data_IF_299289272343
#
_entry.id   IF_299289272343
#
_cell.length_a   1.000
_cell.length_b   1.000
_cell.length_c   1.000
_cell.angle_alpha   90.00
_cell.angle_beta   90.00
_cell.angle_gamma   90.00
#
_symmetry.space_group_name_H-M   'P 1'
#
loop_
_entity.id
_entity.type
_entity.pdbx_description
1 polymer ?
#
# COMPACT_ATOMS: atom_id res chain seq x y z
N UNK A 1 67.15 -26.09 53.31
CA UNK A 1 65.50 -26.12 52.63
C UNK A 1 66.11 -27.18 51.31
N UNK A 2 65.69 -28.73 51.87
CA UNK A 2 66.53 -29.79 50.85
C UNK A 2 65.33 -29.10 49.31
N UNK A 3 65.72 -30.25 48.40
CA UNK A 3 65.33 -29.86 47.11
C UNK A 3 63.86 -30.65 46.66
N UNK A 4 63.07 -30.80 48.14
CA UNK A 4 62.12 -31.50 47.73
C UNK A 4 60.77 -30.53 48.06
N UNK A 5 60.98 -29.45 48.85
CA UNK A 5 59.86 -28.58 49.36
C UNK A 5 59.58 -27.66 47.88
N UNK A 6 60.49 -27.35 46.73
CA UNK A 6 60.66 -26.50 45.67
C UNK A 6 59.63 -27.28 44.72
N UNK A 7 58.87 -28.58 44.63
CA UNK A 7 58.13 -29.22 43.75
C UNK A 7 56.56 -28.75 44.19
N UNK A 8 56.40 -29.04 44.92
CA UNK A 8 54.81 -27.98 44.87
C UNK A 8 54.41 -26.36 44.83
N UNK A 9 55.36 -26.08 45.12
CA UNK A 9 55.23 -24.14 44.67
C UNK A 9 55.56 -24.14 42.98
N UNK A 10 56.52 -24.94 42.43
CA UNK A 10 56.26 -24.90 41.09
C UNK A 10 55.20 -25.16 40.36
N UNK A 11 54.43 -26.86 40.69
CA UNK A 11 53.17 -26.95 39.98
C UNK A 11 52.38 -25.85 40.57
N UNK A 12 52.26 -25.76 41.82
CA UNK A 12 51.20 -24.17 41.99
C UNK A 12 51.65 -23.00 41.03
N UNK A 13 52.76 -22.66 40.47
CA UNK A 13 52.83 -21.36 39.89
C UNK A 13 52.62 -21.52 38.32
N UNK A 14 52.91 -23.09 37.85
CA UNK A 14 52.40 -23.55 36.70
C UNK A 14 50.76 -23.45 36.54
N UNK A 15 49.93 -23.94 37.35
CA UNK A 15 48.90 -23.72 37.56
C UNK A 15 48.30 -22.66 37.50
N UNK A 16 48.94 -21.65 38.24
CA UNK A 16 48.16 -20.33 38.40
C UNK A 16 48.67 -19.49 37.21
N UNK A 17 49.70 -19.72 36.12
CA UNK A 17 49.75 -19.21 34.93
C UNK A 17 49.24 -19.94 34.38
N UNK A 18 48.81 -21.10 33.77
CA UNK A 18 47.83 -21.91 33.08
C UNK A 18 46.36 -20.88 33.27
N UNK A 19 46.08 -20.87 34.15
CA UNK A 19 44.62 -20.26 34.60
C UNK A 19 44.20 -19.03 34.41
N UNK A 20 45.77 -18.58 34.04
CA UNK A 20 45.64 -16.71 34.31
C UNK A 20 45.66 -16.73 32.51
N UNK A 21 46.94 -17.28 31.93
CA UNK A 21 46.38 -16.94 30.37
C UNK A 21 45.32 -17.90 30.11
N UNK A 22 44.56 -18.92 30.12
CA UNK A 22 43.21 -19.58 30.14
C UNK A 22 42.47 -18.15 30.18
N UNK A 23 42.20 -17.36 31.59
CA UNK A 23 41.37 -16.36 31.69
C UNK A 23 41.35 -15.23 30.86
N UNK A 24 42.68 -15.28 30.51
CA UNK A 24 42.98 -13.52 29.06
C UNK A 24 42.73 -14.30 27.90
N UNK A 25 42.71 -15.79 27.53
CA UNK A 25 42.51 -16.70 25.84
C UNK A 25 40.58 -15.74 26.51
N UNK A 26 40.23 -16.35 27.28
CA UNK A 26 38.22 -16.32 27.44
C UNK A 26 38.21 -14.75 27.34
N UNK A 27 38.91 -14.10 27.83
CA UNK A 27 38.70 -12.46 28.03
C UNK A 27 38.92 -12.29 26.64
N UNK A 28 39.91 -12.34 26.21
CA UNK A 28 40.28 -11.79 24.71
C UNK A 28 38.94 -12.31 23.65
N UNK A 29 38.83 -13.55 23.92
CA UNK A 29 37.60 -14.51 22.70
C UNK A 29 35.80 -13.60 23.14
N UNK A 30 35.94 -13.13 24.46
CA UNK A 30 34.63 -12.54 24.83
C UNK A 30 34.96 -10.96 24.16
N UNK A 31 35.34 -10.45 23.95
CA UNK A 31 35.76 -8.95 23.78
C UNK A 31 35.27 -8.97 21.87
N UNK A 32 36.01 -9.71 21.59
CA UNK A 32 35.92 -10.20 20.18
C UNK A 32 34.09 -10.76 19.77
N UNK A 33 33.59 -11.22 20.63
CA UNK A 33 32.30 -11.31 20.33
C UNK A 33 31.38 -10.43 20.93
N UNK A 34 31.72 -9.10 21.31
CA UNK A 34 31.36 -7.69 21.81
C UNK A 34 30.57 -8.12 22.81
N UNK A 35 30.66 -9.01 23.83
CA UNK A 35 30.49 -9.36 25.11
C UNK A 35 30.09 -8.54 26.28
N UNK A 36 31.04 -7.29 26.04
CA UNK A 36 31.38 -6.01 26.68
C UNK A 36 30.76 -5.04 26.41
N UNK A 37 29.75 -4.75 26.02
CA UNK A 37 29.45 -3.50 25.08
C UNK A 37 28.20 -3.27 25.64
N UNK A 38 28.35 -1.70 25.97
CA UNK A 38 26.67 -1.31 26.68
C UNK A 38 25.64 -1.79 25.61
N UNK A 39 25.00 -2.53 26.23
CA UNK A 39 23.63 -2.73 25.58
C UNK A 39 22.40 -2.00 26.11
N UNK A 40 21.43 -1.79 25.05
CA UNK A 40 20.23 -0.75 25.40
C UNK A 40 19.03 -1.91 24.66
N UNK A 41 18.16 -1.57 25.97
CA UNK A 41 17.17 -2.81 25.79
C UNK A 41 15.81 -2.02 25.42
N UNK A 42 14.92 -2.94 24.43
CA UNK A 42 13.83 -2.19 23.56
C UNK A 42 12.71 -2.91 23.84
N UNK A 43 11.57 -2.69 23.26
CA UNK A 43 10.34 -3.62 23.49
C UNK A 43 9.37 -3.43 22.10
N UNK A 44 9.03 -4.22 21.44
CA UNK A 44 8.07 -4.68 20.79
C UNK A 44 7.15 -5.25 20.77
N UNK A 45 5.91 -5.12 20.66
CA UNK A 45 4.60 -5.94 20.86
C UNK A 45 4.03 -6.26 19.08
N UNK A 46 3.85 -7.62 19.28
CA UNK A 46 3.76 -8.55 18.23
C UNK A 46 2.72 -9.47 18.02
N UNK A 47 1.43 -9.80 17.32
CA UNK A 47 0.81 -10.85 17.48
C UNK A 47 0.96 -12.27 17.70
N UNK A 48 2.23 -12.52 16.73
CA UNK A 48 3.09 -13.68 16.96
C UNK A 48 4.36 -13.72 16.84
N UNK A 49 4.91 -14.73 17.21
CA UNK A 49 6.74 -14.71 17.61
C UNK A 49 7.23 -15.47 16.02
N UNK A 50 6.44 -16.28 15.33
CA UNK A 50 5.75 -17.01 13.82
C UNK A 50 7.23 -17.73 13.94
N UNK A 51 8.10 -18.20 14.95
CA UNK A 51 8.99 -19.10 15.34
C UNK A 51 10.25 -18.27 15.45
N UNK A 52 10.24 -17.28 15.98
CA UNK A 52 11.10 -16.23 16.21
C UNK A 52 11.76 -17.26 18.02
N UNK A 53 13.51 -17.39 17.68
CA UNK A 53 13.89 -17.17 19.16
C UNK A 53 14.84 -16.59 19.90
N UNK A 54 14.67 -17.32 21.34
CA UNK A 54 15.65 -16.31 22.06
C UNK A 54 17.58 -16.22 21.49
N UNK A 55 18.03 -15.39 21.54
CA UNK A 55 19.14 -15.13 20.77
C UNK A 55 19.31 -14.78 19.09
N UNK A 56 18.15 -14.99 18.44
CA UNK A 56 17.74 -14.62 17.38
C UNK A 56 18.57 -13.06 16.71
N UNK A 57 19.18 -12.54 15.48
CA UNK A 57 19.87 -11.68 15.54
C UNK A 57 18.52 -10.27 15.22
N UNK A 58 19.48 -9.04 15.75
CA UNK A 58 18.31 -7.88 15.53
C UNK A 58 18.95 -7.13 14.82
N UNK A 59 18.49 -6.35 13.58
CA UNK A 59 19.02 -6.06 12.77
C UNK A 59 18.60 -4.26 12.43
N UNK A 60 19.44 -3.32 11.77
CA UNK A 60 18.77 -2.11 11.93
C UNK A 60 19.55 -1.39 10.43
N UNK A 61 18.04 -1.66 9.46
CA UNK A 61 18.18 -1.46 8.04
C UNK A 61 18.95 -2.91 7.37
N UNK A 62 19.00 -4.03 7.78
CA UNK A 62 20.18 -5.02 7.31
C UNK A 62 21.30 -5.50 8.28
N UNK A 63 21.42 -4.20 9.09
CA UNK A 63 23.13 -4.36 9.64
C UNK A 63 22.99 -5.06 11.43
N UNK A 64 23.81 -6.09 11.39
CA UNK A 64 23.31 -6.74 12.95
C UNK A 64 23.81 -5.69 13.77
N UNK A 65 23.29 -5.40 14.64
CA UNK A 65 23.07 -4.44 15.55
C UNK A 65 22.85 -5.37 17.31
N UNK A 66 22.05 -6.17 17.16
CA UNK A 66 21.70 -6.91 18.09
C UNK A 66 21.22 -8.44 18.58
N UNK A 67 20.25 -8.50 19.50
CA UNK A 67 20.20 -9.98 20.03
C UNK A 67 18.55 -10.05 20.37
N UNK A 68 17.79 -10.68 20.35
CA UNK A 68 16.37 -11.09 20.85
C UNK A 68 16.99 -11.19 22.54
N UNK A 69 16.47 -10.81 23.34
CA UNK A 69 16.51 -11.41 24.65
C UNK A 69 15.97 -12.61 25.66
N UNK A 70 14.49 -11.82 25.22
CA UNK A 70 13.65 -12.76 25.46
C UNK A 70 12.03 -12.36 25.19
N UNK A 71 11.10 -13.18 25.06
CA UNK A 71 9.88 -13.30 24.36
C UNK A 71 8.89 -13.79 25.21
N UNK A 72 7.91 -12.57 25.78
CA UNK A 72 6.70 -12.75 27.07
C UNK A 72 5.61 -12.66 26.30
N UNK A 73 4.54 -13.59 26.48
CA UNK A 73 3.77 -13.85 26.17
C UNK A 73 2.97 -12.85 27.51
N UNK A 74 1.90 -12.26 26.87
CA UNK A 74 0.63 -11.15 27.93
C UNK A 74 0.69 -12.38 29.02
N UNK A 75 0.80 -11.90 30.26
CA UNK A 75 -0.19 -12.45 31.39
C UNK A 75 -1.86 -12.25 31.75
N UNK A 76 -2.20 -11.42 31.05
CA UNK A 76 -3.81 -10.63 30.72
C UNK A 76 -4.11 -11.62 29.97
N UNK A 77 -5.23 -11.99 29.71
CA UNK A 77 -5.83 -12.70 28.88
C UNK A 77 -6.55 -11.83 27.95
N UNK A 78 -6.66 -10.95 28.30
CA UNK A 78 -7.42 -9.77 27.38
C UNK A 78 -6.23 -9.07 26.31
N UNK A 79 -4.99 -9.24 26.30
CA UNK A 79 -3.64 -9.06 25.69
C UNK A 79 -3.43 -9.98 24.90
N UNK A 80 -3.30 -9.71 23.55
CA UNK A 80 -3.31 -10.78 22.70
C UNK A 80 -1.59 -10.81 22.10
N UNK A 81 -1.47 -9.53 22.45
CA UNK A 81 -0.05 -9.27 21.74
C UNK A 81 1.22 -9.61 22.86
N UNK A 82 2.39 -10.71 22.09
CA UNK A 82 3.55 -11.06 22.83
C UNK A 82 4.46 -9.63 23.21
N UNK A 83 5.17 -9.79 23.76
CA UNK A 83 6.12 -8.62 23.75
C UNK A 83 7.67 -9.24 24.03
N UNK A 84 8.19 -8.85 22.70
CA UNK A 84 9.61 -9.05 22.40
C UNK A 84 10.55 -7.86 22.95
N UNK A 85 11.44 -8.56 23.97
CA UNK A 85 12.57 -8.03 24.48
C UNK A 85 13.81 -7.56 23.36
N UNK A 86 14.66 -6.84 23.17
CA UNK A 86 15.50 -6.92 22.34
C UNK A 86 16.96 -6.43 23.18
N UNK A 87 18.36 -6.17 22.89
CA UNK A 87 19.18 -5.91 23.67
C UNK A 87 20.33 -5.63 21.89
N UNK A 88 20.56 -4.13 22.03
CA UNK A 88 20.91 -3.44 21.04
C UNK A 88 22.30 -2.79 21.34
N UNK A 89 23.49 -2.83 20.91
CA UNK A 89 24.11 -1.85 20.84
C UNK A 89 24.52 -0.52 20.84
N UNK A 90 24.53 0.33 22.27
CA UNK A 90 24.24 1.40 22.45
C UNK A 90 24.28 1.98 21.43
N UNK A 91 26.15 2.27 20.95
CA UNK A 91 26.54 3.21 19.45
C UNK A 91 24.90 3.08 18.39
N UNK A 92 24.44 2.70 18.14
CA UNK A 92 23.09 2.70 17.50
C UNK A 92 22.18 3.23 18.30
N UNK A 93 21.61 3.85 19.78
CA UNK A 93 20.33 4.53 19.87
C UNK A 93 19.78 5.39 19.18
N UNK A 94 21.10 6.14 18.65
CA UNK A 94 20.41 7.42 18.37
C UNK A 94 19.86 7.40 16.66
N UNK A 95 20.07 6.02 16.05
CA UNK A 95 19.32 5.58 14.76
C UNK A 95 17.80 5.06 15.38
N UNK A 96 17.90 4.98 16.05
CA UNK A 96 16.07 3.83 16.63
C UNK A 96 15.07 5.33 17.47
N UNK A 97 14.59 5.59 16.40
CA UNK A 97 13.82 6.75 16.75
C UNK A 97 12.02 6.18 16.82
N UNK A 98 10.90 7.11 17.63
CA UNK A 98 9.79 7.47 17.50
C UNK A 98 8.94 6.66 16.46
N UNK A 99 9.18 7.02 15.39
CA UNK A 99 8.56 6.33 13.88
C UNK A 99 10.14 5.28 13.67
N UNK A 100 10.57 4.66 13.93
CA UNK A 100 11.05 3.41 13.69
C UNK A 100 10.61 2.52 13.77
N UNK A 101 10.30 1.24 12.85
CA UNK A 101 9.39 0.11 12.95
C UNK A 101 10.12 -1.41 12.95
N UNK A 102 9.44 -2.01 13.57
CA UNK A 102 10.17 -3.34 14.27
C UNK A 102 9.04 -4.18 13.22
N UNK A 103 10.15 -5.66 12.64
CA UNK A 103 9.47 -6.33 11.89
C UNK A 103 10.08 -7.91 12.17
N UNK A 104 9.37 -9.12 12.41
CA UNK A 104 9.48 -10.01 12.00
C UNK A 104 10.50 -10.31 10.69
N UNK A 105 11.25 -11.01 9.79
CA UNK A 105 11.77 -11.25 9.09
C UNK A 105 12.43 -12.50 9.03
N UNK A 106 12.77 -13.37 7.72
CA UNK A 106 13.13 -14.69 7.41
C UNK A 106 14.17 -14.04 6.77
N UNK A 107 15.87 -14.75 6.70
CA UNK A 107 16.25 -14.65 5.94
C UNK A 107 16.70 -15.36 5.33
N UNK A 108 16.45 -15.02 3.95
CA UNK A 108 15.86 -15.80 2.77
C UNK A 108 14.87 -16.82 2.92
N UNK A 109 14.58 -18.01 2.33
CA UNK A 109 13.20 -18.21 2.09
C UNK A 109 12.79 -19.30 3.03
N UNK A 110 13.91 -19.98 3.82
CA UNK A 110 13.66 -21.02 5.10
C UNK A 110 14.37 -20.72 6.20
N UNK A 111 15.35 -19.41 6.04
CA UNK A 111 16.48 -19.38 7.02
C UNK A 111 15.99 -19.07 8.47
N UNK A 112 16.95 -18.97 9.61
CA UNK A 112 16.32 -18.44 10.60
C UNK A 112 15.69 -17.09 10.60
N UNK A 113 14.52 -16.75 11.96
CA UNK A 113 13.81 -15.75 11.77
C UNK A 113 14.77 -14.67 12.80
N UNK A 114 14.35 -13.02 12.48
CA UNK A 114 15.11 -12.37 12.94
C UNK A 114 14.64 -11.02 12.87
N UNK A 115 15.05 -10.09 13.63
CA UNK A 115 13.78 -8.82 14.28
C UNK A 115 14.81 -7.44 13.08
N UNK A 116 13.65 -7.44 12.12
CA UNK A 116 14.42 -5.55 11.47
C UNK A 116 13.88 -4.54 11.85
N UNK A 117 15.25 -3.62 12.35
CA UNK A 117 14.26 -2.33 12.83
C UNK A 117 14.62 -1.31 11.65
N UNK A 118 13.81 -0.35 11.32
CA UNK A 118 14.23 0.88 10.70
C UNK A 118 15.01 1.86 11.10
N UNK A 119 15.72 2.23 10.36
CA UNK A 119 16.69 3.84 11.37
C UNK A 119 15.07 4.92 10.83
N UNK A 120 14.56 5.85 12.17
CA UNK A 120 14.01 6.53 12.01
C UNK A 120 14.52 7.64 11.50
N UNK A 121 13.14 9.14 11.52
CA UNK A 121 13.33 10.33 10.67
C UNK A 121 14.31 11.49 11.82
N UNK A 122 15.51 12.14 11.16
CA UNK A 122 16.14 12.33 12.05
C UNK A 122 15.77 13.49 13.10
N UNK A 123 14.34 14.04 12.83
CA UNK A 123 13.15 14.69 13.50
C UNK A 123 12.58 14.03 14.52
N UNK A 124 12.76 12.85 14.53
CA UNK A 124 11.41 11.97 15.61
C UNK A 124 12.29 11.81 16.81
N UNK A 125 11.79 11.77 17.74
CA UNK A 125 13.02 11.70 19.30
C UNK A 125 13.48 10.34 19.33
N UNK A 126 14.50 9.99 19.95
CA UNK A 126 14.73 9.08 20.56
C UNK A 126 14.36 8.24 21.14
N UNK A 127 14.06 6.76 20.81
CA UNK A 127 13.66 6.03 21.90
C UNK A 127 14.23 5.65 23.06
N UNK A 128 13.34 6.09 24.11
CA UNK A 128 14.61 5.57 25.49
C UNK A 128 14.78 4.26 25.48
N UNK A 129 15.87 4.07 26.77
CA UNK A 129 16.12 2.55 27.20
C UNK A 129 14.50 2.31 27.79
N UNK A 130 14.43 0.77 27.38
CA UNK A 130 13.31 0.44 27.93
C UNK A 130 12.48 0.85 27.16
N UNK A 131 12.41 1.68 25.87
CA UNK A 131 11.49 2.39 25.07
C UNK A 131 10.74 1.29 24.04
N UNK A 132 9.22 1.11 23.93
CA UNK A 132 8.69 0.49 22.52
C UNK A 132 8.94 1.14 21.35
N UNK A 133 9.25 -0.03 20.72
CA UNK A 133 9.05 0.16 19.29
C UNK A 133 8.25 -0.29 18.45
N UNK A 134 7.71 1.05 17.40
CA UNK A 134 6.09 0.45 16.88
C UNK A 134 6.57 -0.86 15.88
N UNK A 135 5.23 -1.83 15.92
CA UNK A 135 5.11 -2.94 14.78
C UNK A 135 5.29 -2.23 13.37
N UNK A 136 5.68 -3.09 12.99
CA UNK A 136 5.51 -2.44 11.32
C UNK A 136 3.99 -3.38 11.25
N UNK A 137 3.29 -2.85 9.91
CA UNK A 137 1.82 -3.25 9.70
C UNK A 137 1.99 -4.35 9.14
N UNK A 138 1.77 -6.13 9.56
CA UNK A 138 1.41 -7.07 9.10
C UNK A 138 0.75 -6.93 7.56
N UNK A 139 1.18 -7.28 6.56
CA UNK A 139 0.48 -7.40 5.14
C UNK A 139 -0.38 -8.47 5.52
N UNK A 140 -1.67 -9.06 6.30
CA UNK A 140 -1.95 -10.16 5.72
C UNK A 140 -2.33 -10.58 4.67
N UNK A 141 -1.99 -11.53 3.85
CA UNK A 141 -2.27 -11.89 2.54
C UNK A 141 -3.23 -12.23 2.25
N UNK A 142 -4.16 -12.86 3.72
CA UNK A 142 -5.42 -13.78 3.75
C UNK A 142 -6.55 -12.05 3.93
N UNK A 143 -6.40 -11.17 4.20
CA UNK A 143 -7.20 -10.05 4.04
C UNK A 143 -7.20 -9.14 2.94
N UNK A 144 -5.83 -9.70 2.18
CA UNK A 144 -5.84 -9.36 1.27
C UNK A 144 -6.66 -10.21 0.00
N UNK A 145 -6.85 -11.42 -0.05
CA UNK A 145 -7.70 -12.54 -0.71
C UNK A 145 -9.08 -12.18 -0.05
N UNK A 146 -9.15 -11.89 1.09
CA UNK A 146 -10.88 -11.78 1.42
C UNK A 146 -11.36 -9.96 0.75
N UNK A 147 -10.37 -9.46 0.39
CA UNK A 147 -10.98 -8.20 -0.14
C UNK A 147 -10.66 -8.48 -1.85
N UNK A 148 -9.93 -9.06 -2.23
CA UNK A 148 -10.06 -9.94 -3.76
C UNK A 148 -11.29 -10.42 -3.38
N UNK A 149 -12.29 -11.53 -2.88
CA UNK A 149 -13.53 -12.33 -2.68
C UNK A 149 -14.51 -11.30 -2.87
N UNK A 150 -14.26 -10.30 -2.43
CA UNK A 150 -15.56 -9.32 -1.96
C UNK A 150 -15.68 -8.42 -3.67
N UNK A 151 -14.10 -8.42 -4.46
CA UNK A 151 -13.85 -7.09 -5.24
C UNK A 151 -15.01 -8.69 -6.29
N UNK A 152 -14.38 -9.53 -6.17
CA UNK A 152 -14.64 -10.14 -7.55
C UNK A 152 -16.55 -10.30 -7.16
N UNK A 153 -16.94 -10.59 -5.91
CA UNK A 153 -18.61 -10.61 -5.58
C UNK A 153 -19.01 -9.68 -6.30
N UNK A 154 -18.53 -8.44 -6.00
CA UNK A 154 -19.39 -6.83 -6.65
C UNK A 154 -19.23 -7.09 -7.93
N UNK A 155 -18.16 -7.26 -8.58
CA UNK A 155 -18.19 -7.51 -9.93
C UNK A 155 -18.94 -8.46 -10.69
N UNK A 156 -19.04 -9.69 -10.23
CA UNK A 156 -20.45 -10.47 -10.71
C UNK A 156 -21.94 -10.22 -10.94
N UNK A 157 -21.97 -9.01 -9.34
CA UNK A 157 -23.07 -8.53 -9.15
C UNK A 157 -23.13 -7.37 -9.75
N UNK A 158 -22.51 -6.49 -10.35
CA UNK A 158 -22.19 -6.11 -11.40
C UNK A 158 -22.50 -6.24 -12.64
N UNK A 159 -21.81 -7.03 -13.28
CA UNK A 159 -21.82 -8.00 -14.16
C UNK A 159 -23.23 -8.12 -14.96
N UNK A 160 -24.43 -8.99 -13.71
CA UNK A 160 -25.38 -9.50 -13.41
C UNK A 160 -26.27 -8.08 -14.02
N UNK A 161 -26.59 -7.23 -13.30
CA UNK A 161 -27.26 -6.03 -13.16
C UNK A 161 -26.95 -5.51 -14.64
N UNK A 162 -25.74 -5.45 -15.13
CA UNK A 162 -25.62 -4.75 -16.66
C UNK A 162 -26.14 -5.86 -17.65
N UNK A 163 -25.97 -7.36 -17.30
CA UNK A 163 -27.00 -8.36 -18.19
C UNK A 163 -28.03 -7.99 -18.32
N UNK A 164 -28.95 -7.90 -16.79
CA UNK A 164 -30.11 -7.90 -17.14
C UNK A 164 -30.67 -6.50 -17.57
N UNK A 165 -29.87 -5.03 -17.79
CA UNK A 165 -30.36 -3.75 -18.47
C UNK A 165 -30.55 -4.24 -19.79
N UNK A 166 -28.80 -4.62 -19.88
CA UNK A 166 -29.15 -5.12 -21.33
C UNK A 166 -29.79 -5.93 -22.14
N UNK A 167 -30.07 -7.11 -21.56
CA UNK A 167 -31.65 -7.92 -21.73
C UNK A 167 -33.00 -7.61 -22.18
N UNK A 168 -33.68 -6.46 -20.97
CA UNK A 168 -34.24 -5.34 -21.14
C UNK A 168 -33.94 -4.74 -22.31
N UNK A 169 -32.93 -4.06 -23.00
CA UNK A 169 -32.34 -2.93 -23.92
C UNK A 169 -33.14 -4.09 -25.13
N UNK A 170 -32.51 -5.05 -25.22
CA UNK A 170 -33.03 -6.14 -26.46
C UNK A 170 -34.61 -6.24 -26.45
N UNK A 171 -35.03 -6.25 -25.44
CA UNK A 171 -36.55 -6.89 -25.48
C UNK A 171 -37.15 -5.63 -25.90
N UNK A 172 -36.84 -4.25 -25.87
CA UNK A 172 -37.29 -2.51 -25.84
C UNK A 172 -37.94 -2.65 -24.85
N UNK A 173 -37.93 -2.72 -23.64
CA UNK A 173 -38.59 -2.67 -21.89
C UNK A 173 -38.00 -1.40 -21.65
N UNK A 174 -38.90 -0.59 -21.15
CA UNK A 174 -38.29 0.77 -20.34
C UNK A 174 -38.25 1.86 -21.41
N UNK A 175 -37.51 3.22 -20.80
CA UNK A 175 -37.51 4.60 -21.70
C UNK A 175 -37.03 4.30 -22.72
N UNK A 176 -35.95 3.88 -23.11
CA UNK A 176 -35.33 3.36 -24.84
C UNK A 176 -35.91 2.25 -25.59
N UNK A 177 -36.40 1.06 -24.60
CA UNK A 177 -37.99 0.91 -25.33
C UNK A 177 -38.81 1.61 -26.25
N UNK A 178 -39.25 2.01 -25.65
CA UNK A 178 -40.73 3.06 -25.52
C UNK A 178 -39.88 4.39 -27.01
N UNK A 179 -38.87 4.45 -26.71
CA UNK A 179 -38.16 5.04 -28.12
C UNK A 179 -38.41 4.36 -29.15
N UNK A 180 -38.36 3.56 -29.23
CA UNK A 180 -37.93 2.50 -30.33
C UNK A 180 -38.96 1.60 -30.71
N UNK A 181 -39.78 0.75 -29.80
CA UNK A 181 -41.72 0.30 -30.43
C UNK A 181 -42.50 1.59 -30.99
N UNK A 182 -42.24 1.50 -32.41
CA UNK A 182 -43.59 2.30 -32.80
C UNK A 182 -44.55 3.43 -32.64
N UNK A 183 -44.17 5.02 -32.35
CA UNK A 183 -45.20 5.68 -32.78
C UNK A 183 -44.21 7.32 -33.47
N UNK A 184 -44.65 7.57 -34.53
CA UNK A 184 -44.41 9.10 -35.13
C UNK A 184 -43.15 9.78 -34.10
N UNK A 185 -41.97 9.74 -33.69
CA UNK A 185 -41.58 10.12 -32.62
C UNK A 185 -41.36 11.38 -32.94
N UNK A 186 -41.72 12.26 -34.60
CA UNK A 186 -41.86 13.53 -34.54
C UNK A 186 -42.78 14.93 -34.58
N UNK A 187 -43.80 14.24 -33.74
CA UNK A 187 -44.92 15.27 -33.80
C UNK A 187 -45.14 15.75 -32.39
N UNK A 188 -44.84 14.60 -31.09
CA UNK A 188 -44.72 15.11 -29.71
C UNK A 188 -43.74 15.62 -29.08
N UNK A 189 -42.00 15.35 -29.82
CA UNK A 189 -40.91 16.13 -29.30
C UNK A 189 -41.09 17.59 -30.19
N UNK A 190 -41.85 17.64 -31.33
CA UNK A 190 -41.65 19.05 -31.97
C UNK A 190 -42.58 19.87 -31.51
N UNK A 191 -43.85 19.37 -30.61
CA UNK A 191 -44.60 20.14 -29.72
C UNK A 191 -44.03 20.92 -28.61
N UNK A 192 -43.52 19.65 -27.81
CA UNK A 192 -42.46 20.34 -26.46
C UNK A 192 -41.72 21.24 -26.92
N UNK A 193 -40.59 20.92 -27.97
CA UNK A 193 -39.68 21.74 -28.60
C UNK A 193 -40.20 22.77 -29.03
N UNK A 194 -40.81 23.44 -29.53
CA UNK A 194 -41.66 24.48 -29.95
C UNK A 194 -42.08 25.13 -28.69
N UNK A 195 -42.65 24.91 -27.86
CA UNK A 195 -43.16 25.20 -26.32
C UNK A 195 -42.14 25.73 -25.12
N UNK A 196 -41.02 24.98 -25.35
CA UNK A 196 -39.77 25.22 -24.92
C UNK A 196 -38.67 26.30 -25.77
N UNK A 197 -38.79 26.49 -26.48
CA UNK A 197 -38.45 27.44 -28.21
C UNK A 197 -39.19 28.96 -27.16
N UNK A 198 -40.74 28.28 -27.61
CA UNK A 198 -41.67 30.01 -27.43
C UNK A 198 -40.98 30.22 -25.68
N UNK A 199 -40.91 29.63 -24.91
CA UNK A 199 -40.96 29.99 -23.27
C UNK A 199 -39.41 30.56 -23.14
N UNK A 200 -38.41 29.90 -24.01
CA UNK A 200 -36.72 30.52 -23.95
C UNK A 200 -36.55 31.85 -25.27
N UNK A 201 -37.60 32.07 -26.16
CA UNK A 201 -37.47 33.47 -26.73
C UNK A 201 -38.48 34.43 -25.81
N UNK A 202 -39.57 34.00 -25.17
CA UNK A 202 -40.01 34.91 -23.89
C UNK A 202 -39.34 35.40 -22.82
N UNK A 203 -38.24 34.81 -22.96
CA UNK A 203 -37.07 34.69 -21.74
C UNK A 203 -35.98 35.64 -21.96
N UNK A 204 -35.87 35.42 -23.32
CA UNK A 204 -34.70 36.21 -23.97
C UNK A 204 -35.19 37.47 -23.96
N UNK A 205 -36.78 38.19 -24.68
CA UNK A 205 -36.97 39.01 -24.55
C UNK A 205 -37.31 39.65 -23.79
N UNK A 206 -37.36 39.41 -22.44
CA UNK A 206 -37.28 39.55 -20.38
C UNK A 206 -35.52 40.01 -20.15
N UNK A 207 -34.53 39.45 -21.21
CA UNK A 207 -33.36 39.61 -20.90
C UNK A 207 -32.58 40.82 -21.46
N UNK A 208 -33.37 41.11 -22.91
CA UNK A 208 -33.05 42.49 -23.92
C UNK A 208 -34.09 43.56 -23.28
N UNK A 209 -35.08 43.53 -22.61
CA UNK A 209 -35.64 44.61 -21.92
C UNK A 209 -35.39 45.01 -20.71
N UNK A 210 -33.85 44.72 -20.33
CA UNK A 210 -32.89 45.27 -19.32
C UNK A 210 -33.81 45.14 -17.53
N UNK A 211 -34.09 44.21 -17.83
CA UNK A 211 -35.05 43.84 -16.62
C UNK A 211 -34.69 42.63 -15.84
N UNK A 212 -33.56 42.15 -15.96
CA UNK A 212 -33.31 40.40 -15.41
C UNK A 212 -32.02 40.39 -14.53
N UNK A 213 -31.61 39.77 -13.92
CA UNK A 213 -30.56 39.61 -12.84
C UNK A 213 -29.20 39.28 -13.64
N UNK A 214 -29.05 39.24 -14.95
CA UNK A 214 -27.67 38.70 -15.55
C UNK A 214 -27.23 39.63 -16.00
N UNK A 215 -27.61 41.08 -15.94
CA UNK A 215 -26.59 42.29 -15.97
C UNK A 215 -25.37 42.40 -14.56
N UNK A 216 -26.19 41.89 -13.27
CA UNK A 216 -25.36 42.07 -11.93
C UNK A 216 -24.44 40.78 -12.36
N UNK A 217 -24.59 39.88 -12.97
CA UNK A 217 -23.81 38.44 -12.96
C UNK A 217 -22.31 38.91 -14.03
N UNK A 218 -22.95 39.82 -14.62
CA UNK A 218 -21.56 40.02 -15.93
C UNK A 218 -20.45 41.28 -15.49
N UNK A 219 -20.87 41.65 -14.20
CA UNK A 219 -20.19 42.29 -13.85
C UNK A 219 -19.25 42.26 -12.95
N UNK A 220 -19.30 41.16 -12.35
CA UNK A 220 -18.47 40.56 -11.07
C UNK A 220 -17.05 40.35 -11.58
N UNK A 221 -16.34 41.06 -11.31
CA UNK A 221 -14.56 41.33 -11.03
C UNK A 221 -14.34 39.72 -10.68
N UNK A 222 -15.01 39.53 -9.88
CA UNK A 222 -14.28 37.84 -9.30
C UNK A 222 -14.69 36.76 -10.00
N UNK A 223 -15.35 36.80 -10.99
CA UNK A 223 -15.85 35.33 -11.74
C UNK A 223 -14.79 35.72 -13.26
N UNK A 224 -14.42 36.97 -13.76
CA UNK A 224 -13.43 37.10 -14.41
C UNK A 224 -12.39 36.35 -14.26
N UNK A 225 -11.82 36.58 -12.79
CA UNK A 225 -10.35 36.51 -12.51
C UNK A 225 -10.52 34.96 -12.24
N UNK A 226 -11.36 34.00 -11.87
CA UNK A 226 -11.76 32.46 -11.51
C UNK A 226 -11.64 31.97 -13.19
N UNK A 227 -12.22 32.33 -14.07
CA UNK A 227 -12.32 31.90 -15.41
C UNK A 227 -10.87 32.12 -16.16
N UNK A 228 -9.82 33.54 -15.85
CA UNK A 228 -8.70 33.32 -16.53
C UNK A 228 -7.44 32.55 -15.66
N UNK A 229 -7.64 32.01 -14.35
CA UNK A 229 -7.23 31.45 -13.61
C UNK A 229 -7.51 29.76 -13.94
N UNK A 230 -8.48 29.71 -14.42
CA UNK A 230 -8.66 28.33 -15.28
C UNK A 230 -8.09 27.96 -16.24
N UNK A 231 -8.20 28.87 -17.00
CA UNK A 231 -7.82 29.06 -18.81
C UNK A 231 -6.30 28.81 -18.47
N UNK A 232 -5.34 29.57 -17.88
CA UNK A 232 -3.83 29.67 -17.77
C UNK A 232 -3.61 28.04 -16.48
N UNK A 233 -4.54 27.01 -15.99
CA UNK A 233 -3.88 26.59 -15.31
C UNK A 233 -4.39 25.07 -16.69
N UNK A 234 -5.41 25.40 -17.43
CA UNK A 234 -5.45 24.36 -18.46
C UNK A 234 -4.13 24.25 -19.64
N UNK A 235 -3.93 25.68 -19.73
CA UNK A 235 -2.77 25.73 -21.32
C UNK A 235 -1.28 25.23 -20.35
N UNK A 236 -1.39 25.74 -19.29
CA UNK A 236 0.34 24.96 -18.18
C UNK A 236 -0.08 23.57 -18.17
N UNK A 237 -1.08 22.78 -18.56
CA UNK A 237 -1.11 21.51 -18.22
C UNK A 237 -1.15 20.55 -20.00
N UNK A 238 -1.66 21.55 -20.70
CA UNK A 238 -1.56 21.03 -22.32
C UNK A 238 -0.03 21.19 -23.10
N UNK A 239 0.68 22.19 -22.47
CA UNK A 239 1.92 22.60 -22.67
C UNK A 239 2.97 21.59 -22.20
N UNK A 240 2.70 21.07 -20.89
CA UNK A 240 3.52 19.96 -20.32
C UNK A 240 3.27 18.56 -20.71
N UNK A 241 1.79 18.61 -21.42
CA UNK A 241 1.47 17.26 -22.12
C UNK A 241 2.43 17.36 -23.80
N UNK A 242 2.25 18.33 -24.34
CA UNK A 242 2.79 18.96 -25.81
C UNK A 242 4.82 18.78 -25.41
N UNK A 243 5.07 19.06 -23.95
CA UNK A 243 6.61 18.67 -24.00
C UNK A 243 7.22 17.39 -24.07
N UNK A 244 6.26 16.41 -23.48
CA UNK A 244 6.93 14.81 -22.97
C UNK A 244 7.33 15.01 -21.81
N UNK A 245 7.36 16.10 -20.83
CA UNK A 245 8.32 16.00 -19.77
C UNK A 245 6.71 16.01 -18.72
N UNK A 246 5.54 15.05 -18.58
CA UNK A 246 5.04 14.97 -18.18
C UNK A 246 4.48 13.86 -17.28
N UNK A 247 3.33 13.69 -16.60
CA UNK A 247 3.18 12.07 -15.84
C UNK A 247 2.94 11.02 -16.51
N UNK A 248 2.15 11.67 -17.84
CA UNK A 248 1.69 10.25 -18.89
C UNK A 248 3.13 10.06 -19.46
N UNK A 249 4.40 10.59 -19.83
CA UNK A 249 5.53 10.76 -20.43
C UNK A 249 6.44 9.54 -19.13
N UNK A 250 6.42 9.96 -18.12
CA UNK A 250 7.21 9.18 -17.33
C UNK A 250 6.53 7.81 -16.95
N UNK A 251 4.83 7.53 -17.26
CA UNK A 251 4.20 6.43 -17.17
C UNK A 251 4.57 5.43 -18.53
N UNK A 252 4.60 6.17 -19.33
CA UNK A 252 5.55 5.68 -20.78
C UNK A 252 6.84 5.37 -20.88
N UNK A 253 7.37 5.92 -20.01
CA UNK A 253 9.28 6.04 -20.19
C UNK A 253 9.61 4.60 -19.68
N UNK A 254 9.29 4.30 -18.43
CA UNK A 254 9.57 2.89 -17.31
C UNK A 254 8.81 1.73 -18.28
N UNK A 255 10.30 0.89 -18.26
CA UNK A 255 10.13 -0.60 -18.42
C UNK A 255 9.25 -1.24 -17.60
N UNK A 256 9.07 -1.02 -16.38
CA UNK A 256 8.05 -1.80 -15.83
C UNK A 256 7.16 -1.65 -15.90
N UNK A 257 6.53 -0.32 -16.26
CA UNK A 257 5.24 0.43 -16.37
C UNK A 257 4.27 0.31 -17.55
N UNK A 258 5.46 0.12 -19.05
CA UNK A 258 5.00 -0.54 -20.26
C UNK A 258 4.75 -2.00 -20.04
N UNK A 259 5.28 -2.89 -19.13
CA UNK A 259 4.91 -3.81 -18.97
C UNK A 259 3.49 -4.45 -18.29
N UNK A 260 3.03 -3.36 -17.38
CA UNK A 260 2.14 -3.50 -16.63
C UNK A 260 0.73 -2.89 -17.75
N UNK A 261 1.16 -2.43 -18.51
CA UNK A 261 0.09 -1.44 -19.53
C UNK A 261 -0.04 -2.87 -20.68
N UNK A 262 1.32 -3.56 -21.32
CA UNK A 262 1.09 -4.54 -22.35
C UNK A 262 0.41 -5.63 -21.44
N UNK A 263 0.67 -5.82 -19.95
CA UNK A 263 -0.41 -7.04 -19.96
C UNK A 263 -2.28 -6.31 -19.58
N UNK A 264 -2.16 -5.24 -19.58
CA UNK A 264 -2.99 -4.62 -19.17
C UNK A 264 -4.22 -4.73 -20.88
N UNK A 265 -3.84 -4.25 -21.61
CA UNK A 265 -4.10 -4.34 -22.89
C UNK A 265 -4.54 -6.05 -23.21
N UNK A 266 -3.23 -7.01 -23.12
CA UNK A 266 -3.56 -8.09 -23.01
C UNK A 266 -4.62 -9.02 -22.90
N UNK A 267 -4.99 -8.28 -21.68
CA UNK A 267 -6.26 -8.83 -20.88
C UNK A 267 -7.40 -8.23 -21.59
N UNK A 268 -7.43 -7.17 -21.86
CA UNK A 268 -8.78 -6.41 -22.69
C UNK A 268 -9.15 -7.29 -23.69
N UNK A 269 -7.65 -7.35 -24.83
CA UNK A 269 -8.43 -7.96 -25.98
C UNK A 269 -8.48 -9.71 -25.90
N UNK A 270 -8.55 -10.24 -24.53
CA UNK A 270 -9.12 -11.22 -23.99
C UNK A 270 -10.67 -11.68 -24.17
N UNK A 271 -10.35 -10.15 -23.15
CA UNK A 271 -11.94 -9.88 -22.48
C UNK A 271 -13.19 -10.13 -23.98
N UNK A 272 -12.34 -9.02 -24.80
CA UNK A 272 -13.24 -8.82 -26.12
C UNK A 272 -12.98 -9.76 -26.93
N UNK A 273 -11.86 -10.50 -27.02
CA UNK A 273 -12.39 -12.21 -27.59
C UNK A 273 -13.53 -12.56 -27.13
N UNK A 274 -13.46 -13.12 -26.11
CA UNK A 274 -14.70 -13.74 -25.19
C UNK A 274 -16.21 -12.89 -25.42
N UNK A 275 -16.07 -11.69 -25.33
CA UNK A 275 -17.26 -11.28 -25.80
C UNK A 275 -17.64 -11.19 -27.25
N UNK A 276 -16.72 -11.25 -28.10
CA UNK A 276 -17.34 -11.24 -29.68
C UNK A 276 -17.36 -12.65 -29.71
N UNK A 277 -16.97 -13.67 -29.26
CA UNK A 277 -17.51 -15.15 -29.29
C UNK A 277 -18.77 -15.57 -28.68
N UNK A 278 -19.30 -14.59 -27.67
CA UNK A 278 -20.41 -15.02 -26.77
C UNK A 278 -21.47 -14.19 -27.92
N UNK A 279 -20.83 -13.22 -28.64
CA UNK A 279 -21.91 -12.74 -29.90
C UNK A 279 -22.24 -13.56 -31.14
N UNK A 280 -21.22 -14.27 -31.52
CA UNK A 280 -20.68 -15.24 -32.42
C UNK A 280 -22.19 -16.34 -32.24
N UNK A 281 -22.00 -16.75 -31.15
CA UNK A 281 -23.04 -18.17 -29.92
C UNK A 281 -24.28 -17.49 -30.13
N UNK A 282 -24.42 -16.25 -29.83
CA UNK A 282 -26.09 -15.94 -29.71
C UNK A 282 -26.65 -15.89 -31.36
N UNK A 283 -26.24 -15.07 -32.01
CA UNK A 283 -26.07 -15.54 -34.04
C UNK A 283 -26.32 -16.88 -35.20
N UNK A 284 -25.87 -17.48 -34.42
CA UNK A 284 -25.77 -19.05 -34.36
C UNK A 284 -27.24 -19.46 -33.53
N UNK A 285 -27.36 -19.50 -32.92
CA UNK A 285 -28.55 -20.06 -31.73
C UNK A 285 -29.83 -19.33 -32.32
N UNK A 286 -29.59 -18.52 -32.47
CA UNK A 286 -31.37 -17.84 -33.70
C UNK A 286 -31.42 -18.62 -34.81
N UNK A 287 -30.34 -19.13 -35.54
CA UNK A 287 -30.65 -19.73 -36.75
C UNK A 287 -31.64 -21.16 -36.61
N UNK A 288 -31.66 -21.49 -35.60
CA UNK A 288 -32.26 -23.28 -35.31
C UNK A 288 -33.89 -22.97 -34.44
N UNK A 289 -34.27 -21.58 -34.69
CA UNK A 289 -35.44 -21.67 -34.10
C UNK A 289 -36.76 -22.27 -35.42
N UNK A 290 -37.50 -23.38 -35.10
CA UNK A 290 -38.08 -23.67 -35.98
C UNK A 290 -39.54 -22.91 -36.28
N UNK A 291 -39.85 -21.93 -37.31
CA UNK A 291 -41.28 -21.48 -38.21
C UNK A 291 -42.36 -22.32 -37.41
#
# INVERSE_FOLDING_TARGET
MSRDDRAPLRVGLLVLTALTLAGVAVFLLGDRQNLFRAKSHYHVRLATANGLQVGAAVQLNGVDVGQVVDILLPEDMGETQLRIRMAVDSRYEQRIRADSQARIKTLGLLGDKFVEITSGSPSAAVVPEEGEIPSAPTTNVDQLVASGEDMMANLITISSQLAAILSRMERGEGLLGELTKDVEPGKKMTVEFYATLESLRKAAEKIEGGKGPVPRLLGDEALGDKLASSVDRLDSILAKAESGDGVVASLLSDAEQKQKLARAFDSLERAAAAVSKIADRLEESEALLPK
#
